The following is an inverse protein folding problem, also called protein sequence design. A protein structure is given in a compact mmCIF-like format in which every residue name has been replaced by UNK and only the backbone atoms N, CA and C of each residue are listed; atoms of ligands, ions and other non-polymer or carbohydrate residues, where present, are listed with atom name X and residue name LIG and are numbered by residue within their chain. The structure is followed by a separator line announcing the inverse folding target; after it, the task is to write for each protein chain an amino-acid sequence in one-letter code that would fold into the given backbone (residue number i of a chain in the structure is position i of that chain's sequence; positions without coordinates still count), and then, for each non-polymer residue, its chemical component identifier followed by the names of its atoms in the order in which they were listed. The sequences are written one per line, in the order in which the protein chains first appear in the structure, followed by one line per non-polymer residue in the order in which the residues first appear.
data_IF_515338278581
#
_entry.id   IF_515338278581
#
_cell.length_a   1.000
_cell.length_b   1.000
_cell.length_c   1.000
_cell.angle_alpha   90.00
_cell.angle_beta   90.00
_cell.angle_gamma   90.00
#
_symmetry.space_group_name_H-M   'P 1'
#
loop_
_entity.id
_entity.type
_entity.pdbx_description
1 polymer ?
#
# COMPACT_ATOMS: atom_id res chain seq x y z
N UNK A 1 -10.66 7.81 -22.90
CA UNK A 1 -9.58 7.51 -22.57
C UNK A 1 -8.75 7.98 -21.25
N UNK A 2 -8.93 9.59 -20.91
CA UNK A 2 -8.48 10.31 -19.48
C UNK A 2 -9.21 10.00 -18.84
N UNK A 3 -10.00 8.96 -18.55
CA UNK A 3 -11.18 8.92 -17.58
C UNK A 3 -10.82 7.36 -16.85
N UNK A 4 -10.97 6.29 -17.62
CA UNK A 4 -9.63 5.25 -17.48
C UNK A 4 -8.65 5.18 -16.52
N UNK A 5 -7.93 5.76 -17.43
CA UNK A 5 -6.55 6.04 -16.64
C UNK A 5 -6.97 6.32 -14.54
N UNK A 6 -7.58 7.26 -14.97
CA UNK A 6 -7.83 8.46 -13.35
C UNK A 6 -8.28 7.21 -12.64
N UNK A 7 -9.18 6.19 -12.93
CA UNK A 7 -9.52 5.58 -12.04
C UNK A 7 -8.56 4.01 -11.49
N UNK A 8 -8.34 3.95 -12.58
CA UNK A 8 -6.97 2.51 -12.96
C UNK A 8 -5.56 3.48 -11.32
N UNK A 9 -5.25 4.63 -11.69
CA UNK A 9 -4.13 5.28 -10.75
C UNK A 9 -4.84 5.45 -9.34
N UNK A 10 -5.79 5.90 -8.98
CA UNK A 10 -6.38 5.69 -7.49
C UNK A 10 -6.69 4.61 -6.95
N UNK A 11 -6.95 3.30 -8.15
CA UNK A 11 -6.77 2.13 -7.44
C UNK A 11 -5.60 1.85 -7.00
N UNK A 12 -3.94 1.56 -8.02
CA UNK A 12 -2.76 1.81 -7.69
C UNK A 12 -2.25 2.18 -6.61
N UNK A 13 -2.50 3.47 -6.41
CA UNK A 13 -2.79 4.27 -5.48
C UNK A 13 -2.27 3.18 -3.60
N UNK A 14 -3.08 2.06 -3.57
CA UNK A 14 -3.33 1.63 -2.72
C UNK A 14 -2.10 0.34 -2.75
N UNK A 15 -2.36 0.16 -3.85
CA UNK A 15 -0.55 -0.96 -4.25
C UNK A 15 0.40 -0.34 -3.75
N UNK A 16 0.77 1.01 -4.30
CA UNK A 16 1.98 1.88 -3.68
C UNK A 16 2.16 2.36 -2.35
N UNK A 17 1.20 2.15 -1.68
CA UNK A 17 1.48 2.60 -0.30
C UNK A 17 1.39 0.95 0.50
N UNK A 18 0.91 -0.10 0.29
CA UNK A 18 1.74 -1.53 0.34
C UNK A 18 3.07 -1.80 0.64
N UNK A 19 3.44 -1.33 -0.67
CA UNK A 19 5.03 -1.30 -1.37
C UNK A 19 5.85 -1.06 -0.46
N UNK A 20 5.19 0.32 -0.05
CA UNK A 20 6.07 1.55 0.78
C UNK A 20 6.06 0.80 2.41
N UNK A 21 4.90 0.67 2.93
CA UNK A 21 4.65 -0.18 4.28
C UNK A 21 6.03 -1.29 4.06
N UNK A 22 6.03 -2.24 3.41
CA UNK A 22 6.08 -3.74 3.12
C UNK A 22 7.69 -3.16 3.54
N UNK A 23 8.58 -2.23 2.68
CA UNK A 23 9.84 -1.37 2.60
C UNK A 23 10.47 -0.68 3.67
N UNK A 24 9.37 -0.09 4.24
CA UNK A 24 9.94 0.54 5.17
C UNK A 24 10.09 -0.37 6.97
N UNK A 25 8.88 -1.72 6.54
CA UNK A 25 8.74 -2.46 7.67
C UNK A 25 10.81 -3.15 7.91
N UNK A 26 10.93 -3.61 6.30
CA UNK A 26 12.23 -4.43 6.00
C UNK A 26 13.42 -3.68 6.37
N UNK A 27 13.45 -2.10 6.32
CA UNK A 27 14.41 -1.20 6.64
C UNK A 27 14.08 -1.25 8.84
N UNK A 28 13.30 -1.01 9.44
CA UNK A 28 12.95 -1.28 10.29
C UNK A 28 13.85 -2.44 10.70
N UNK A 29 13.54 -3.30 10.29
CA UNK A 29 14.04 -4.95 10.87
C UNK A 29 15.59 -4.76 10.84
N UNK A 30 15.94 -4.41 9.66
CA UNK A 30 17.33 -4.10 9.66
C UNK A 30 18.12 -3.22 10.33
N UNK A 31 17.49 -2.11 10.93
CA UNK A 31 17.89 -0.80 11.96
C UNK A 31 17.53 -1.53 13.18
N UNK A 32 16.57 -2.10 13.63
CA UNK A 32 16.59 -2.85 14.98
C UNK A 32 17.41 -4.01 14.99
N UNK A 33 17.73 -4.84 14.01
CA UNK A 33 18.97 -5.25 14.25
C UNK A 33 20.48 -5.17 14.41
N UNK A 34 20.57 -4.05 13.57
CA UNK A 34 22.11 -3.18 13.67
C UNK A 34 21.96 -2.42 15.02
N UNK A 35 20.81 -2.47 15.97
CA UNK A 35 20.86 -1.39 16.99
C UNK A 35 20.84 -2.35 18.25
N UNK A 36 20.65 -3.39 18.22
CA UNK A 36 20.88 -4.80 19.38
C UNK A 36 22.50 -5.21 18.57
N UNK A 37 22.94 -5.20 17.28
CA UNK A 37 24.42 -5.58 17.20
C UNK A 37 25.87 -4.41 18.58
N UNK A 38 25.39 -3.31 18.12
CA UNK A 38 25.82 -2.09 18.75
C UNK A 38 25.95 -2.29 19.73
N UNK A 39 24.73 -2.28 20.41
CA UNK A 39 24.53 -2.61 21.76
C UNK A 39 24.96 -3.20 22.89
N UNK A 40 25.07 -4.33 21.98
CA UNK A 40 26.07 -5.72 22.30
C UNK A 40 27.44 -5.83 22.44
N UNK A 41 28.18 -4.91 21.40
CA UNK A 41 29.06 -4.62 20.96
C UNK A 41 29.95 -3.56 22.50
N UNK A 42 28.64 -2.78 22.79
CA UNK A 42 29.16 -1.93 23.66
C UNK A 42 28.81 -2.53 25.37
N UNK A 43 28.11 -3.48 25.30
CA UNK A 43 27.81 -3.80 26.97
C UNK A 43 29.05 -5.13 26.81
N UNK A 44 29.72 -5.81 26.36
CA UNK A 44 31.22 -6.58 26.17
C UNK A 44 32.37 -5.82 25.86
N UNK A 45 32.48 -4.28 25.74
CA UNK A 45 33.26 -3.35 25.94
C UNK A 45 32.96 -2.20 26.96
N UNK A 46 33.71 -3.28 28.67
CA UNK A 46 33.42 -2.51 29.84
C UNK A 46 34.25 -1.39 29.87
N UNK A 47 34.82 -0.73 28.91
CA UNK A 47 35.89 0.57 29.19
C UNK A 47 35.44 1.69 27.63
N UNK A 48 34.99 2.56 28.77
CA UNK A 48 34.93 3.74 27.59
C UNK A 48 33.77 3.47 26.43
N UNK A 49 32.84 3.42 26.30
CA UNK A 49 32.04 4.01 25.43
C UNK A 49 32.15 5.35 25.13
N UNK A 50 33.00 5.66 23.85
CA UNK A 50 33.47 6.81 23.49
C UNK A 50 31.89 7.48 22.65
N UNK A 51 31.93 8.85 23.28
CA UNK A 51 30.69 9.88 23.01
C UNK A 51 30.63 9.76 21.51
N UNK A 52 31.18 9.07 20.42
CA UNK A 52 30.54 9.02 19.16
C UNK A 52 30.54 7.87 19.05
N UNK A 53 30.32 6.80 20.04
CA UNK A 53 29.28 5.14 20.23
C UNK A 53 27.99 5.66 20.42
N UNK A 54 28.01 6.13 21.70
CA UNK A 54 26.58 6.89 22.10
C UNK A 54 26.24 7.34 21.18
N UNK A 55 26.62 8.30 20.38
CA UNK A 55 25.98 9.05 19.06
C UNK A 55 25.35 7.93 17.79
N UNK A 56 25.82 7.14 17.80
CA UNK A 56 25.16 6.01 16.59
C UNK A 56 24.10 5.67 17.72
N UNK A 57 24.20 5.22 18.60
CA UNK A 57 23.08 4.44 19.07
C UNK A 57 22.06 5.10 19.03
N UNK A 58 21.91 7.12 19.82
CA UNK A 58 21.16 8.08 19.67
C UNK A 58 20.54 7.85 18.13
N UNK A 59 21.23 8.12 17.51
CA UNK A 59 21.05 8.23 15.85
C UNK A 59 19.90 7.10 15.71
N UNK A 60 20.50 5.71 15.45
CA UNK A 60 20.18 4.86 15.09
C UNK A 60 18.37 4.68 15.88
N UNK A 61 18.39 4.89 17.29
CA UNK A 61 16.87 4.82 18.20
C UNK A 61 16.01 6.26 17.30
N UNK A 62 16.86 7.38 16.80
CA UNK A 62 15.67 8.70 16.50
C UNK A 62 15.08 7.70 14.98
N UNK A 63 16.37 7.38 14.25
CA UNK A 63 16.23 6.94 12.58
C UNK A 63 14.85 5.48 12.98
N UNK A 64 14.93 4.91 14.41
CA UNK A 64 13.72 3.91 14.02
C UNK A 64 12.77 4.58 14.22
N UNK A 65 12.45 5.88 15.37
CA UNK A 65 11.16 6.25 16.15
C UNK A 65 10.40 6.87 14.70
N UNK A 66 11.44 7.66 13.98
CA UNK A 66 11.20 8.22 12.64
C UNK A 66 10.02 7.50 11.46
N UNK A 67 11.39 6.23 11.07
CA UNK A 67 10.41 5.33 10.40
C UNK A 67 9.25 4.68 10.61
N UNK A 68 8.92 4.28 12.21
CA UNK A 68 7.89 4.06 12.96
C UNK A 68 6.61 4.50 13.16
N UNK A 69 6.82 6.07 12.93
CA UNK A 69 5.93 6.95 12.67
C UNK A 69 5.57 7.14 10.93
N UNK A 70 6.43 6.95 9.87
CA UNK A 70 5.86 7.10 8.70
C UNK A 70 5.25 5.85 8.44
N UNK A 71 5.93 5.00 8.81
CA UNK A 71 4.91 3.38 8.59
C UNK A 71 3.16 3.37 9.07
N UNK A 72 2.98 4.08 10.37
CA UNK A 72 2.33 4.45 11.00
C UNK A 72 1.22 5.22 10.08
N UNK A 73 1.73 6.22 9.67
CA UNK A 73 1.19 7.19 9.15
C UNK A 73 0.66 7.04 7.40
N UNK A 74 1.55 6.07 6.95
CA UNK A 74 1.06 5.01 5.64
C UNK A 74 0.39 4.30 5.71
N UNK A 75 0.26 3.29 6.83
CA UNK A 75 -1.02 2.26 7.18
C UNK A 75 -2.14 2.93 7.29
N UNK A 76 -2.25 4.24 8.16
CA UNK A 76 -3.92 4.84 8.16
C UNK A 76 -3.99 5.61 6.59
N UNK A 77 -3.35 6.17 6.31
CA UNK A 77 -3.65 6.63 4.33
C UNK A 77 -4.06 5.31 3.78
N UNK A 78 -3.14 3.94 3.79
CA UNK A 78 -3.89 2.96 3.19
C UNK A 78 -5.17 2.52 3.69
N UNK A 79 -5.10 2.25 5.03
CA UNK A 79 -6.87 2.28 5.22
C UNK A 79 -7.96 2.83 5.37
N UNK A 80 -7.38 3.95 5.25
CA UNK A 80 -8.37 5.43 4.70
C UNK A 80 -9.05 5.31 3.62
N UNK A 81 -8.05 5.14 2.23
CA UNK A 81 -7.97 4.84 1.19
C UNK A 81 -8.47 3.44 0.83
N UNK A 82 -8.79 1.72 1.15
CA UNK A 82 -9.00 1.35 1.31
C UNK A 82 -10.38 1.15 1.49
N UNK A 83 -10.88 2.18 2.35
CA UNK A 83 -11.91 2.02 3.08
C UNK A 83 -12.76 3.06 2.12
N UNK A 84 -12.54 3.80 1.35
CA UNK A 84 -13.36 5.08 -0.04
C UNK A 84 -13.19 4.50 -1.11
N UNK A 85 -12.51 3.33 -1.47
CA UNK A 85 -12.65 2.70 -2.58
C UNK A 85 -13.19 1.50 -2.55
N UNK A 86 -13.48 0.97 -1.44
CA UNK A 86 -14.38 0.03 -1.33
C UNK A 86 -15.65 0.33 -1.73
N UNK A 87 -16.08 1.55 -0.35
CA UNK A 87 -17.48 2.00 -1.11
C UNK A 87 -17.57 2.36 -2.22
N UNK A 88 -16.76 3.24 -2.80
CA UNK A 88 -17.27 3.51 -3.91
C UNK A 88 -17.18 2.35 -5.36
N UNK A 89 -17.08 1.09 -5.09
CA UNK A 89 -16.41 -0.41 -5.41
C UNK A 89 -17.97 -0.80 -5.58
N UNK A 90 -18.62 -0.75 -4.22
CA UNK A 90 -19.86 -1.05 -4.13
C UNK A 90 -21.38 -0.44 -4.75
N UNK A 91 -20.96 0.94 -4.71
CA UNK A 91 -21.73 1.66 -5.17
C UNK A 91 -21.83 1.28 -6.69
N UNK A 92 -20.61 1.59 -7.02
CA UNK A 92 -20.60 1.51 -8.67
C UNK A 92 -20.33 0.23 -9.90
N UNK A 93 -20.35 -0.44 -9.32
CA UNK A 93 -19.81 -1.82 -9.92
C UNK A 93 -20.88 -2.75 -9.59
N UNK A 94 -20.87 -3.59 -10.91
CA UNK A 94 -21.58 -4.92 -10.97
C UNK A 94 -20.81 -5.99 -10.33
N UNK A 95 -21.21 -6.94 -9.69
CA UNK A 95 -21.01 -8.25 -9.09
C UNK A 95 -19.50 -8.67 -9.61
N UNK A 96 -19.26 -9.11 -10.16
CA UNK A 96 -18.44 -9.74 -11.06
C UNK A 96 -17.28 -8.55 -11.64
N UNK A 97 -17.81 -7.22 -11.92
CA UNK A 97 -16.67 -6.06 -11.78
C UNK A 97 -16.02 -6.12 -10.23
N UNK A 98 -17.14 -6.16 -9.32
CA UNK A 98 -16.29 -5.85 -8.11
C UNK A 98 -15.47 -6.68 -7.39
N UNK A 99 -15.71 -7.89 -7.71
CA UNK A 99 -14.62 -9.22 -7.33
C UNK A 99 -13.83 -9.37 -8.17
N UNK A 100 -13.93 -8.75 -9.37
CA UNK A 100 -12.39 -7.98 -10.02
C UNK A 100 -11.39 -7.56 -9.81
N UNK A 101 -12.31 -6.24 -9.09
CA UNK A 101 -11.43 -5.08 -8.70
C UNK A 101 -10.64 -5.51 -7.13
N UNK A 102 -11.38 -5.99 -6.23
CA UNK A 102 -11.12 -6.81 -4.87
C UNK A 102 -9.67 -7.20 -4.96
N UNK A 103 -9.80 -8.38 -5.76
CA UNK A 103 -8.76 -9.22 -6.01
C UNK A 103 -7.87 -8.66 -6.88
N UNK A 104 -7.62 -7.84 -7.66
CA UNK A 104 -6.35 -7.44 -8.39
C UNK A 104 -5.97 -6.09 -7.45
N UNK A 105 -7.04 -5.40 -6.70
CA UNK A 105 -6.14 -4.02 -6.44
C UNK A 105 -6.06 -4.23 -4.83
N UNK A 106 -6.66 -4.60 -4.16
CA UNK A 106 -7.18 -5.01 -2.40
C UNK A 106 -6.07 -6.29 -2.15
N UNK A 107 -6.33 -7.39 -2.83
CA UNK A 107 -5.15 -8.70 -2.46
C UNK A 107 -4.41 -8.61 -3.43
N UNK A 108 -4.29 -7.56 -4.39
CA UNK A 108 -3.07 -7.90 -5.07
C UNK A 108 -2.81 -8.75 -6.32
N UNK A 109 -3.82 -9.97 -6.39
CA UNK A 109 -3.25 -11.05 -7.12
C UNK A 109 -2.96 -10.22 -8.69
N UNK A 110 -2.52 -11.76 -9.61
CA UNK A 110 -1.90 -11.39 -10.78
C UNK A 110 -3.03 -11.85 -11.63
N UNK A 111 -3.45 -11.67 -12.77
CA UNK A 111 -4.23 -11.65 -13.72
C UNK A 111 -4.56 -13.36 -13.92
N UNK A 112 -3.88 -14.14 -13.68
CA UNK A 112 -3.86 -15.77 -13.63
C UNK A 112 -4.45 -16.06 -12.84
N UNK A 113 -4.15 -15.87 -11.53
CA UNK A 113 -4.85 -16.06 -10.85
C UNK A 113 -6.48 -15.56 -10.53
N UNK A 114 -6.83 -14.36 -10.69
CA UNK A 114 -7.60 -14.07 -10.88
C UNK A 114 -8.93 -14.96 -12.19
N UNK A 115 -8.20 -14.96 -13.05
CA UNK A 115 -8.93 -16.01 -14.12
C UNK A 115 -9.08 -16.68 -13.69
N UNK A 116 -8.45 -18.07 -12.68
CA UNK A 116 -8.95 -19.42 -12.55
C UNK A 116 -9.85 -19.23 -11.83
N UNK A 117 -10.12 -18.61 -10.26
CA UNK A 117 -10.80 -18.24 -9.00
C UNK A 117 -12.42 -17.69 -9.53
N UNK A 118 -12.02 -16.94 -10.72
CA UNK A 118 -13.47 -16.37 -11.28
C UNK A 118 -14.11 -17.40 -12.31
N UNK A 119 -13.29 -18.32 -13.00
CA UNK A 119 -13.75 -19.14 -14.20
C UNK A 119 -13.89 -18.71 -15.09
N UNK A 120 -12.89 -17.49 -15.98
CA UNK A 120 -12.62 -16.71 -17.01
C UNK A 120 -11.19 -17.40 -17.65
N UNK A 121 -11.21 -16.35 -18.92
CA UNK A 121 -10.12 -16.79 -19.46
C UNK A 121 -9.23 -15.58 -19.23
N UNK A 122 -7.95 -15.53 -18.99
CA UNK A 122 -7.09 -14.50 -18.68
C UNK A 122 -7.31 -13.08 -19.60
N UNK A 123 -7.38 -13.38 -21.11
CA UNK A 123 -7.58 -12.29 -21.85
C UNK A 123 -9.19 -11.66 -21.43
N UNK A 124 -10.30 -12.47 -20.79
CA UNK A 124 -11.55 -11.47 -20.21
C UNK A 124 -11.30 -10.71 -19.39
N UNK A 125 -10.47 -11.22 -18.23
CA UNK A 125 -10.57 -10.82 -17.20
C UNK A 125 -9.36 -9.22 -17.41
N UNK A 126 -8.34 -9.79 -17.83
CA UNK A 126 -7.31 -8.31 -17.93
C UNK A 126 -8.13 -7.43 -18.99
N UNK A 127 -8.39 -8.39 -19.52
CA UNK A 127 -8.76 -7.05 -20.92
C UNK A 127 -10.62 -6.35 -20.90
N UNK A 128 -11.21 -6.79 -21.17
CA UNK A 128 -12.89 -6.77 -21.11
C UNK A 128 -13.43 -6.82 -19.95
N UNK A 129 -13.10 -7.21 -18.79
CA UNK A 129 -13.97 -7.06 -17.35
C UNK A 129 -13.20 -5.62 -16.67
N UNK A 130 -11.89 -6.44 -16.82
CA UNK A 130 -10.99 -5.02 -16.10
C UNK A 130 -11.34 -3.24 -16.53
N UNK A 131 -11.74 -3.18 -18.50
CA UNK A 131 -12.20 -1.79 -18.72
C UNK A 131 -13.47 -1.68 -18.32
N UNK A 132 -14.48 -2.69 -18.38
CA UNK A 132 -15.61 -2.41 -17.88
C UNK A 132 -15.80 -2.08 -16.25
N UNK A 133 -15.10 -3.10 -15.64
CA UNK A 133 -15.12 -2.61 -13.90
C UNK A 133 -14.17 -1.10 -13.57
N UNK A 134 -13.22 -0.77 -14.12
CA UNK A 134 -12.88 0.90 -14.41
C UNK A 134 -13.67 1.96 -14.61
N UNK A 135 -14.32 1.54 -15.85
CA UNK A 135 -15.83 2.79 -16.51
C UNK A 135 -16.87 2.74 -15.61
N UNK A 136 -16.66 1.39 -14.80
CA UNK A 136 -18.08 1.82 -14.10
C UNK A 136 -17.90 2.85 -12.99
N UNK A 137 -16.47 2.30 -12.50
CA UNK A 137 -16.31 2.91 -11.12
C UNK A 137 -15.41 4.51 -11.50
N UNK A 138 -15.13 4.41 -12.41
CA UNK A 138 -14.71 6.23 -13.35
C UNK A 138 -16.16 6.94 -13.41
N UNK A 139 -17.05 6.53 -13.18
CA UNK A 139 -18.17 7.01 -13.40
C UNK A 139 -18.82 7.78 -12.15
N UNK A 140 -18.71 7.33 -11.30
CA UNK A 140 -18.88 7.27 -9.77
C UNK A 140 -17.69 7.87 -9.34
N UNK A 141 -16.30 7.99 -9.52
CA UNK A 141 -15.67 9.10 -9.26
C UNK A 141 -15.58 10.66 -9.78
N UNK A 142 -16.22 10.72 -11.14
CA UNK A 142 -16.52 12.19 -11.72
C UNK A 142 -18.43 12.50 -11.15
N UNK A 143 -18.88 11.89 -10.33
CA UNK A 143 -19.91 12.24 -9.70
C UNK A 143 -19.39 12.58 -8.88
N UNK A 144 -18.77 12.91 -7.56
CA UNK A 144 -18.29 12.71 -6.35
C UNK A 144 -17.20 14.28 -7.00
N UNK A 145 -16.92 14.14 -7.58
CA UNK A 145 -16.12 15.65 -7.96
C UNK A 145 -16.45 16.39 -8.59
N UNK A 146 -17.80 16.57 -8.96
CA UNK A 146 -19.26 17.31 -8.99
C UNK A 146 -19.72 17.95 -7.85
N UNK A 147 -19.90 17.00 -6.85
CA UNK A 147 -20.64 17.06 -5.80
C UNK A 147 -19.71 17.61 -5.17
N UNK A 148 -18.55 17.49 -5.04
CA UNK A 148 -17.42 18.77 -4.34
C UNK A 148 -17.13 19.84 -4.23
N UNK A 149 -17.96 20.00 -5.44
CA UNK A 149 -17.39 21.19 -6.54
C UNK A 149 -18.69 22.27 -6.36
N UNK A 150 -19.99 21.26 -6.13
CA UNK A 150 -21.05 22.12 -5.92
C UNK A 150 -21.26 22.93 -3.96
#
# INVERSE_FOLDING_TARGET
MVKIVKAEEYLKEIRTLDILIEENFEELEKLDALSKKVTSTLSDAKVQSSSAEQSRVEACAIKIACLKDDILKDINRMLDLKKEAHNLIIKSCSPKCMQLLFKRYFEFKNWETIAIEMGFTYQYVSDKLHKRALNQLQKNLEKNERVDRS
#
